data_IF_618785883142
#
_entry.id   IF_618785883142
#
_cell.length_a   1.000
_cell.length_b   1.000
_cell.length_c   1.000
_cell.angle_alpha   90.00
_cell.angle_beta   90.00
_cell.angle_gamma   90.00
#
_symmetry.space_group_name_H-M   'P 1'
#
loop_
_entity.id
_entity.type
_entity.pdbx_description
1 polymer ?
#
# COMPACT_ATOMS: atom_id res chain seq x y z
N UNK A 1 -23.27 31.89 -2.77
CA UNK A 1 -22.49 31.14 -2.50
C UNK A 1 -21.25 31.04 -1.48
N UNK A 2 -21.29 30.19 -0.67
CA UNK A 2 -19.96 30.39 -0.07
C UNK A 2 -18.57 30.05 -0.40
N UNK A 3 -17.34 30.06 -0.37
CA UNK A 3 -16.24 29.68 -0.81
C UNK A 3 -15.87 28.80 -0.70
N UNK A 4 -15.21 27.46 -1.68
CA UNK A 4 -14.44 26.24 -1.20
C UNK A 4 -13.06 26.52 -0.22
N UNK A 5 -13.41 26.13 0.98
CA UNK A 5 -12.26 26.33 1.53
C UNK A 5 -11.88 25.26 0.91
N UNK A 6 -10.41 25.75 0.56
CA UNK A 6 -9.37 24.50 0.34
C UNK A 6 -8.65 24.47 1.51
N UNK A 7 -8.46 22.82 2.18
CA UNK A 7 -7.45 22.95 3.04
C UNK A 7 -6.30 21.75 1.81
N UNK A 8 -5.29 22.47 2.10
CA UNK A 8 -4.36 21.52 1.57
C UNK A 8 -3.75 20.47 2.39
N UNK A 9 -3.39 19.26 1.84
CA UNK A 9 -2.58 17.97 2.28
C UNK A 9 -1.53 18.44 2.90
N UNK A 10 -1.05 17.98 4.34
CA UNK A 10 0.30 17.91 4.89
C UNK A 10 0.82 16.82 4.47
N UNK A 11 2.45 17.07 4.32
CA UNK A 11 3.38 16.06 3.99
C UNK A 11 2.91 14.73 5.26
N UNK A 12 3.37 13.64 5.16
CA UNK A 12 3.50 12.62 6.59
C UNK A 12 4.37 13.31 7.47
N UNK A 13 4.32 13.37 8.90
CA UNK A 13 5.51 13.33 9.75
C UNK A 13 5.92 11.82 9.94
N UNK A 14 6.96 11.60 9.29
CA UNK A 14 7.92 10.16 9.44
C UNK A 14 9.24 10.62 10.50
N UNK A 15 8.71 9.19 11.29
CA UNK A 15 9.94 9.07 12.12
C UNK A 15 10.67 7.31 11.78
N UNK A 16 11.67 7.33 11.70
CA UNK A 16 12.89 5.98 11.91
C UNK A 16 13.49 5.68 13.01
N UNK A 17 12.94 4.79 13.95
CA UNK A 17 13.44 4.08 14.64
C UNK A 17 13.33 2.75 14.78
N UNK A 18 14.74 1.90 15.00
CA UNK A 18 14.89 0.63 15.11
C UNK A 18 14.49 -0.08 13.81
N UNK A 19 14.62 0.12 12.93
CA UNK A 19 14.08 -0.40 11.37
C UNK A 19 12.93 0.39 10.53
N UNK A 20 11.95 0.66 11.83
CA UNK A 20 10.61 1.13 11.89
C UNK A 20 10.15 1.97 11.21
N UNK A 21 9.12 2.16 10.52
CA UNK A 21 8.32 3.30 10.02
C UNK A 21 7.83 3.94 10.44
N UNK A 22 7.57 4.94 11.66
CA UNK A 22 6.05 4.90 12.35
C UNK A 22 5.98 6.41 11.71
N UNK A 23 4.49 6.81 11.96
CA UNK A 23 3.71 7.92 12.04
C UNK A 23 3.30 8.41 12.97
N UNK A 24 3.89 9.88 13.51
CA UNK A 24 3.68 10.26 14.96
C UNK A 24 2.51 10.63 15.08
N UNK A 25 1.60 10.88 13.62
CA UNK A 25 0.39 11.71 13.50
C UNK A 25 -0.88 10.68 13.97
N UNK A 26 -0.50 9.19 13.52
CA UNK A 26 -1.87 8.23 13.47
C UNK A 26 -0.87 6.91 14.58
N UNK A 27 0.10 7.47 15.64
CA UNK A 27 1.05 6.24 16.39
C UNK A 27 0.69 5.00 16.36
N UNK A 28 1.26 4.78 14.78
CA UNK A 28 1.21 3.38 14.45
C UNK A 28 2.45 3.14 13.77
N UNK A 29 2.99 2.25 13.32
CA UNK A 29 4.23 1.85 12.36
C UNK A 29 3.13 1.54 10.62
N UNK A 30 4.00 1.54 9.52
CA UNK A 30 3.48 2.04 8.33
C UNK A 30 3.41 0.26 7.95
N UNK A 31 4.45 -0.50 8.42
CA UNK A 31 4.12 -2.29 8.19
C UNK A 31 5.11 -2.30 9.34
N UNK A 32 5.08 -3.81 9.61
CA UNK A 32 5.82 -4.70 10.44
C UNK A 32 7.15 -4.34 10.07
N UNK A 33 8.32 -4.49 10.74
CA UNK A 33 9.60 -4.70 10.55
C UNK A 33 10.56 -6.38 10.10
N UNK A 34 9.49 -7.23 10.56
CA UNK A 34 9.43 -8.53 10.43
C UNK A 34 8.89 -9.11 9.41
N UNK A 35 9.69 -9.32 8.16
CA UNK A 35 8.87 -10.49 7.52
C UNK A 35 7.58 -9.63 6.61
N UNK A 36 8.07 -8.13 6.32
CA UNK A 36 6.75 -7.77 5.60
C UNK A 36 6.24 -7.67 4.55
N UNK A 37 7.56 -8.57 3.89
CA UNK A 37 7.46 -8.97 2.60
C UNK A 37 6.61 -10.11 2.29
N UNK A 38 6.37 -11.26 3.13
CA UNK A 38 5.83 -12.53 3.67
C UNK A 38 4.21 -12.20 3.83
N UNK A 39 4.15 -10.91 4.60
CA UNK A 39 3.03 -10.65 5.07
C UNK A 39 2.26 -9.67 3.98
N UNK A 40 2.65 -8.77 3.58
CA UNK A 40 2.51 -8.15 2.25
C UNK A 40 2.16 -9.15 1.16
N UNK A 41 2.40 -9.94 0.90
CA UNK A 41 2.53 -11.26 -0.26
C UNK A 41 0.82 -12.31 0.22
N UNK A 42 1.08 -12.23 1.92
CA UNK A 42 0.10 -13.22 2.02
C UNK A 42 -1.22 -12.07 2.03
N UNK A 43 -1.31 -11.40 3.17
CA UNK A 43 -2.44 -10.45 3.47
C UNK A 43 -3.32 -9.62 1.87
N UNK A 44 -2.20 -9.08 0.91
CA UNK A 44 -2.68 -8.41 -0.18
C UNK A 44 -2.37 -9.01 -1.68
N UNK A 45 -1.41 -10.01 -1.53
CA UNK A 45 -1.32 -10.63 -2.99
C UNK A 45 -2.29 -11.90 -3.36
N UNK A 46 -2.14 -12.56 -2.07
CA UNK A 46 -2.38 -14.10 -1.81
C UNK A 46 -4.01 -14.07 -1.49
N UNK A 47 -4.37 -12.96 0.00
CA UNK A 47 -5.56 -12.69 0.30
C UNK A 47 -6.70 -12.29 -0.77
N UNK A 48 -6.15 -11.53 -1.99
CA UNK A 48 -7.04 -10.99 -3.31
C UNK A 48 -7.11 -12.16 -4.36
N UNK A 49 -6.46 -13.44 -4.10
CA UNK A 49 -5.96 -14.23 -5.46
C UNK A 49 -5.39 -13.67 -6.73
N UNK A 50 -4.79 -12.72 -6.65
CA UNK A 50 -3.96 -11.65 -7.69
C UNK A 50 -3.68 -12.65 -8.74
N UNK A 51 -2.76 -13.46 -8.77
CA UNK A 51 -2.00 -14.43 -9.27
C UNK A 51 -2.73 -15.19 -10.15
N UNK A 52 -4.02 -15.73 -9.36
CA UNK A 52 -4.91 -16.33 -10.28
C UNK A 52 -5.86 -15.88 -11.21
N UNK A 53 -6.27 -14.27 -10.69
CA UNK A 53 -7.02 -13.55 -10.98
C UNK A 53 -6.57 -13.10 -12.61
N UNK A 54 -5.32 -12.92 -12.46
CA UNK A 54 -4.35 -12.39 -13.54
C UNK A 54 -4.39 -12.84 -14.78
N UNK A 55 -4.25 -14.39 -14.14
CA UNK A 55 -4.11 -15.71 -15.52
C UNK A 55 -5.00 -15.73 -16.03
N UNK A 56 -6.51 -15.45 -15.18
CA UNK A 56 -7.95 -15.94 -15.91
C UNK A 56 -8.49 -14.50 -16.70
N UNK A 57 -7.45 -13.27 -16.57
CA UNK A 57 -8.14 -11.99 -16.91
C UNK A 57 -7.52 -12.01 -17.67
N UNK A 58 -8.88 -11.34 -19.47
CA UNK A 58 -9.19 -11.31 -20.67
C UNK A 58 -9.13 -9.82 -20.83
N UNK A 59 -9.20 -8.75 -19.83
CA UNK A 59 -9.18 -7.08 -19.99
C UNK A 59 -7.82 -7.03 -20.49
N UNK A 60 -7.15 -6.32 -20.97
CA UNK A 60 -5.70 -5.98 -21.28
C UNK A 60 -5.31 -4.90 -19.81
N UNK A 61 -5.86 -4.72 -18.89
CA UNK A 61 -6.04 -4.01 -17.83
C UNK A 61 -6.60 -4.61 -16.85
N UNK A 62 -5.84 -4.53 -15.45
CA UNK A 62 -6.51 -4.50 -13.75
C UNK A 62 -6.61 -3.38 -13.19
N UNK A 63 -7.19 -4.00 -12.44
CA UNK A 63 -7.55 -2.32 -11.96
C UNK A 63 -7.80 -2.75 -10.50
N UNK A 64 -6.60 -2.19 -9.09
CA UNK A 64 -6.55 -2.56 -7.93
C UNK A 64 -7.18 -0.94 -6.78
N UNK A 65 -7.61 -0.59 -6.53
CA UNK A 65 -7.84 0.33 -5.52
C UNK A 65 -7.44 0.12 -3.62
N UNK A 66 -6.33 0.91 -3.43
CA UNK A 66 -5.74 1.04 -2.29
C UNK A 66 -6.52 2.16 -1.40
N UNK A 67 -6.67 1.94 -0.06
CA UNK A 67 -7.07 2.68 0.74
C UNK A 67 -6.10 2.90 1.37
N UNK A 68 -5.31 4.14 1.41
CA UNK A 68 -4.16 5.05 1.78
C UNK A 68 -2.70 4.10 1.81
N UNK A 69 -2.07 4.90 0.58
CA UNK A 69 -0.92 4.74 0.21
C UNK A 69 0.52 4.15 0.74
N UNK A 70 0.41 4.70 2.14
CA UNK A 70 1.71 5.11 2.93
C UNK A 70 2.81 5.38 2.52
N UNK A 71 3.78 4.17 2.67
CA UNK A 71 5.16 3.84 2.10
C UNK A 71 5.62 3.60 0.65
N UNK A 72 4.04 2.66 -0.15
CA UNK A 72 3.41 2.03 -1.14
C UNK A 72 4.25 0.68 -1.20
N UNK A 73 4.47 0.01 0.06
CA UNK A 73 5.05 -1.10 0.07
C UNK A 73 3.96 -2.23 -1.06
N UNK A 74 2.60 -2.18 -0.68
CA UNK A 74 1.75 -3.13 -0.94
C UNK A 74 1.81 -3.01 -2.85
N UNK A 75 1.61 -1.67 -3.69
CA UNK A 75 1.85 -1.54 -4.89
C UNK A 75 3.35 -1.60 -5.63
N UNK A 76 4.10 -1.79 -4.93
CA UNK A 76 5.82 -2.57 -4.90
C UNK A 76 5.75 -3.79 -5.01
N UNK A 77 5.16 -4.99 -4.35
CA UNK A 77 4.87 -6.43 -3.77
C UNK A 77 4.08 -6.32 -5.33
N UNK A 78 2.93 -5.44 -5.65
CA UNK A 78 1.82 -6.00 -6.30
C UNK A 78 2.92 -5.93 -7.82
N UNK A 79 3.80 -4.36 -8.38
CA UNK A 79 4.30 -4.53 -9.07
C UNK A 79 5.52 -5.29 -9.69
N UNK A 80 5.68 -6.03 -8.46
CA UNK A 80 6.93 -7.21 -8.56
C UNK A 80 6.35 -8.49 -9.04
N UNK A 81 4.88 -8.22 -8.09
CA UNK A 81 4.48 -9.68 -8.23
C UNK A 81 3.82 -10.06 -9.99
N UNK A 82 3.45 -8.85 -10.87
CA UNK A 82 2.35 -8.70 -11.58
C UNK A 82 3.44 -9.04 -12.81
N UNK A 83 5.30 -8.59 -12.58
CA UNK A 83 6.30 -8.53 -13.54
C UNK A 83 6.91 -10.13 -13.85
N UNK A 84 6.70 -11.13 -12.94
CA UNK A 84 6.79 -12.32 -13.02
C UNK A 84 5.72 -13.42 -13.60
#
# INVERSE_FOLDING_TARGET
>A
MKPLEYKYLKPAVVEQTHNRVYSSDYQDVYFNTFNSDEETNYVFIAGNDLIQRWSQHQPSQFCIAETGFGSGLNFLSCCLAWQN
#
